data_IF_691621568060
#
_entry.id   IF_691621568060
#
_cell.length_a   1.000
_cell.length_b   1.000
_cell.length_c   1.000
_cell.angle_alpha   90.00
_cell.angle_beta   90.00
_cell.angle_gamma   90.00
#
_symmetry.space_group_name_H-M   'P 1'
#
loop_
_entity.id
_entity.type
_entity.pdbx_description
1 polymer ?
#
# COMPACT_ATOMS: atom_id res chain seq x y z
N UNK A 1 -5.56 19.34 -2.08
CA UNK A 1 -5.63 18.74 -3.28
C UNK A 1 -5.74 17.49 -2.66
N UNK A 2 -6.51 16.88 -3.40
CA UNK A 2 -7.38 15.59 -3.37
C UNK A 2 -6.16 14.20 -3.77
N UNK A 3 -6.36 13.23 -2.66
CA UNK A 3 -5.60 12.29 -2.91
C UNK A 3 -6.46 11.26 -3.93
N UNK A 4 -6.05 10.92 -5.40
CA UNK A 4 -6.55 9.90 -5.93
C UNK A 4 -6.31 8.44 -5.24
N UNK A 5 -7.56 8.31 -5.30
CA UNK A 5 -8.08 6.16 -4.29
C UNK A 5 -7.69 5.54 -5.40
N UNK A 6 -7.08 4.58 -5.44
CA UNK A 6 -6.88 3.18 -5.99
C UNK A 6 -7.55 2.15 -5.22
N UNK A 7 -8.10 1.55 -6.46
CA UNK A 7 -8.65 0.28 -5.61
C UNK A 7 -8.02 -1.07 -5.21
N UNK A 8 -8.67 -2.01 -4.57
CA UNK A 8 -8.06 -3.10 -3.97
C UNK A 8 -7.45 -4.05 -5.13
N UNK A 9 -8.31 -4.20 -5.98
CA UNK A 9 -8.28 -4.83 -7.29
C UNK A 9 -7.01 -4.16 -8.12
N UNK A 10 -7.00 -3.24 -8.22
CA UNK A 10 -5.88 -1.84 -8.81
C UNK A 10 -4.44 -2.45 -8.30
N UNK A 11 -4.62 -2.23 -6.87
CA UNK A 11 -3.21 -2.74 -5.70
C UNK A 11 -2.60 -3.76 -6.40
N UNK A 12 -3.76 -5.02 -6.02
CA UNK A 12 -3.44 -6.47 -6.44
C UNK A 12 -2.50 -6.60 -8.19
N UNK A 13 -2.97 -5.53 -9.09
CA UNK A 13 -2.67 -5.88 -10.40
C UNK A 13 -1.10 -5.11 -10.25
N UNK A 14 -1.58 -4.15 -9.60
CA UNK A 14 -0.06 -3.02 -9.55
C UNK A 14 1.04 -4.23 -9.21
N UNK A 15 0.95 -4.67 -7.88
CA UNK A 15 1.90 -5.33 -6.87
C UNK A 15 2.14 -6.60 -7.43
N UNK A 16 1.40 -7.49 -8.30
CA UNK A 16 1.29 -8.94 -8.50
C UNK A 16 1.04 -9.28 -7.25
N UNK A 17 -0.13 -9.29 -6.90
CA UNK A 17 -0.50 -10.03 -5.37
C UNK A 17 -1.40 -10.26 -5.23
N UNK A 18 -1.58 -11.00 -4.06
CA UNK A 18 -2.53 -11.94 -3.68
C UNK A 18 -3.59 -11.59 -2.57
N UNK A 19 -5.19 -11.23 -2.53
CA UNK A 19 -5.77 -10.96 -1.81
C UNK A 19 -6.14 -11.97 -0.51
N UNK A 20 -5.52 -12.01 0.45
CA UNK A 20 -5.53 -12.93 1.16
C UNK A 20 -6.89 -13.24 2.00
N UNK A 21 -7.31 -11.58 2.69
CA UNK A 21 -8.75 -11.57 2.95
C UNK A 21 -9.22 -9.55 2.75
N UNK A 22 -10.59 -9.49 2.43
CA UNK A 22 -10.64 -7.69 1.70
C UNK A 22 -11.36 -7.83 1.01
N UNK A 23 -11.91 -6.73 0.83
CA UNK A 23 -13.18 -6.35 -0.75
C UNK A 23 -11.48 -5.67 -1.70
N UNK A 24 -11.95 -6.19 -3.05
CA UNK A 24 -11.29 -6.02 -4.14
C UNK A 24 -12.23 -4.67 -4.40
N UNK A 25 -13.24 -4.29 -3.91
CA UNK A 25 -13.77 -2.71 -4.33
C UNK A 25 -13.45 -1.61 -3.58
N UNK A 26 -12.82 -2.18 -2.71
CA UNK A 26 -12.21 -1.02 -1.57
C UNK A 26 -11.36 -0.20 -2.09
N UNK A 27 -11.36 1.31 -1.69
CA UNK A 27 -10.97 2.61 -2.54
C UNK A 27 -9.74 2.56 -1.08
N UNK A 28 -8.47 2.64 -2.09
CA UNK A 28 -7.46 3.23 -0.66
C UNK A 28 -6.71 4.77 -0.88
N UNK A 29 -6.48 5.31 -0.46
CA UNK A 29 -5.80 6.93 -1.09
C UNK A 29 -4.46 6.78 -0.57
N UNK A 30 -4.40 6.94 0.37
CA UNK A 30 -2.80 6.91 1.20
C UNK A 30 -2.07 5.17 2.01
N UNK A 31 -0.91 5.56 1.86
CA UNK A 31 -0.07 4.59 1.92
C UNK A 31 0.94 5.02 3.00
N UNK A 32 1.25 3.89 4.17
CA UNK A 32 2.80 4.35 4.56
C UNK A 32 3.08 2.64 5.34
N UNK A 33 4.80 2.83 5.09
CA UNK A 33 5.30 1.81 5.90
C UNK A 33 5.64 2.14 7.43
N UNK A 34 5.19 3.42 7.63
CA UNK A 34 5.62 3.56 9.25
C UNK A 34 4.26 3.85 10.38
N UNK A 35 4.51 3.01 11.69
CA UNK A 35 3.31 2.65 12.42
C UNK A 35 3.35 4.48 12.94
N UNK A 36 4.12 4.88 12.86
CA UNK A 36 4.18 6.06 13.90
C UNK A 36 3.38 7.55 13.44
N UNK A 37 3.30 7.24 11.90
CA UNK A 37 2.58 8.04 11.24
C UNK A 37 1.46 7.63 10.59
N UNK A 38 0.47 6.67 10.95
CA UNK A 38 -0.13 5.42 9.96
C UNK A 38 -1.78 6.47 10.31
N UNK A 39 -2.40 7.05 9.28
CA UNK A 39 -3.60 7.77 10.13
C UNK A 39 -4.64 6.67 9.56
N UNK A 40 -6.03 6.95 10.03
CA UNK A 40 -7.53 6.05 9.90
C UNK A 40 -7.48 6.17 8.27
N UNK A 41 -7.46 4.57 7.85
CA UNK A 41 -8.02 4.62 6.38
C UNK A 41 -6.25 3.86 5.57
N UNK A 42 -5.28 4.45 6.10
CA UNK A 42 -3.85 3.91 5.00
C UNK A 42 -3.90 2.32 5.46
N UNK A 43 -3.25 2.52 4.16
CA UNK A 43 -2.53 0.73 3.62
C UNK A 43 -1.59 0.75 3.99
N UNK A 44 -0.89 0.00 4.94
CA UNK A 44 0.27 -0.37 5.65
C UNK A 44 1.39 -1.44 4.93
N UNK A 45 2.30 -0.60 4.51
CA UNK A 45 3.49 -1.86 3.89
C UNK A 45 4.69 -2.01 4.52
N UNK A 46 4.59 -3.56 5.18
CA UNK A 46 5.11 -4.31 5.81
C UNK A 46 6.25 -4.68 5.17
N UNK A 47 7.90 -3.45 5.29
CA UNK A 47 8.64 -3.51 5.03
C UNK A 47 9.67 -4.12 5.83
N UNK A 48 11.00 -5.25 5.13
CA UNK A 48 11.77 -5.55 5.98
C UNK A 48 12.65 -4.89 5.77
N UNK A 49 13.37 -4.18 6.93
CA UNK A 49 14.59 -3.10 6.73
C UNK A 49 15.92 -4.11 7.40
N UNK A 50 17.24 -3.47 7.53
CA UNK A 50 18.06 -3.88 7.98
C UNK A 50 17.96 -4.34 9.73
N UNK A 51 17.52 -3.24 10.41
CA UNK A 51 17.23 -3.68 11.60
C UNK A 51 15.85 -3.63 12.24
N UNK A 52 14.08 -3.66 11.11
CA UNK A 52 13.67 -3.78 11.86
C UNK A 52 12.85 -4.30 10.62
N UNK A 53 11.82 -5.99 11.06
CA UNK A 53 10.76 -6.26 10.45
C UNK A 53 9.88 -5.64 9.96
N UNK A 54 9.42 -5.18 9.34
CA UNK A 54 7.79 -4.46 9.43
C UNK A 54 6.62 -5.51 9.42
N UNK A 55 7.13 -6.57 9.57
CA UNK A 55 5.94 -7.28 9.18
C UNK A 55 5.42 -7.48 11.39
N UNK A 56 6.47 -7.21 12.16
CA UNK A 56 6.22 -7.34 13.17
C UNK A 56 5.19 -6.32 13.78
N UNK A 57 4.89 -5.27 12.76
CA UNK A 57 4.01 -4.04 13.37
C UNK A 57 2.76 -3.98 12.82
N UNK A 58 2.37 -5.64 12.22
CA UNK A 58 1.04 -5.22 11.49
C UNK A 58 0.06 -5.23 11.99
N UNK A 59 -0.26 -5.96 13.26
CA UNK A 59 -1.16 -5.51 14.41
C UNK A 59 -1.02 -4.15 14.50
N UNK A 60 -0.18 -3.74 15.08
CA UNK A 60 0.20 -1.78 15.88
C UNK A 60 -0.57 -1.60 14.53
N UNK A 61 -0.19 -1.51 13.53
CA UNK A 61 -0.71 -0.56 12.56
C UNK A 61 -2.13 -0.99 12.42
N UNK A 62 -2.98 -1.99 12.21
CA UNK A 62 -4.16 -2.04 12.33
C UNK A 62 -4.87 -1.66 13.75
N UNK A 63 -4.14 -1.54 15.15
CA UNK A 63 -5.17 -1.25 15.94
C UNK A 63 -4.68 0.64 15.28
N UNK A 64 -3.63 1.07 15.16
CA UNK A 64 -3.78 2.77 14.79
C UNK A 64 -4.67 3.00 13.40
N UNK A 65 -5.20 2.31 12.57
CA UNK A 65 -6.38 2.74 12.02
C UNK A 65 -6.04 2.37 10.70
N UNK A 66 -5.61 1.13 10.27
CA UNK A 66 -4.41 1.31 8.98
C UNK A 66 -5.72 0.36 8.70
N UNK A 67 -6.35 0.59 7.23
CA UNK A 67 -7.41 -0.55 6.64
C UNK A 67 -7.03 -1.80 6.13
N UNK A 68 -5.89 -2.11 6.21
CA UNK A 68 -5.08 -3.14 5.56
C UNK A 68 -3.65 -3.15 5.37
N UNK A 69 -2.76 -4.02 5.10
CA UNK A 69 -1.89 -4.36 4.90
C UNK A 69 -1.24 -4.97 3.79
N UNK A 70 0.00 -4.81 3.38
CA UNK A 70 0.68 -5.30 1.94
C UNK A 70 1.95 -5.91 3.01
N UNK A 71 2.41 -7.28 2.60
CA UNK A 71 3.34 -8.08 3.44
C UNK A 71 4.01 -8.76 2.16
N UNK A 72 5.34 -9.63 2.44
CA UNK A 72 5.69 -10.64 1.44
C UNK A 72 6.04 -11.77 2.59
N UNK A 73 5.41 -12.06 3.78
CA UNK A 73 5.88 -12.99 4.75
C UNK A 73 4.04 -13.52 5.02
N UNK A 74 4.24 -14.90 5.18
CA UNK A 74 2.86 -15.58 5.89
C UNK A 74 2.30 -14.60 6.68
N UNK A 75 1.56 -14.62 7.05
CA UNK A 75 0.29 -14.38 8.27
C UNK A 75 -0.43 -15.45 8.62
N UNK A 76 -0.17 -15.06 9.90
CA UNK A 76 -0.43 -16.45 11.06
C UNK A 76 -2.22 -16.44 10.71
N UNK A 77 -2.80 -17.41 11.41
CA UNK A 77 -4.20 -17.67 11.18
C UNK A 77 -4.84 -16.56 11.86
N UNK A 78 -4.25 -16.59 13.27
CA UNK A 78 -5.00 -16.03 14.43
C UNK A 78 -5.41 -14.36 13.74
N UNK A 79 -3.96 -13.97 13.53
CA UNK A 79 -3.95 -12.81 12.78
C UNK A 79 -5.24 -12.44 11.66
N UNK A 80 -5.42 -13.04 10.94
CA UNK A 80 -6.55 -13.59 9.92
C UNK A 80 -7.50 -13.06 10.40
N UNK A 81 -8.01 -13.92 11.20
CA UNK A 81 -9.54 -14.13 11.86
C UNK A 81 -9.42 -12.81 12.87
N UNK A 82 -8.60 -12.53 13.65
CA UNK A 82 -8.87 -11.18 14.45
C UNK A 82 -9.02 -9.84 13.88
N UNK A 83 -8.51 -9.93 12.49
CA UNK A 83 -8.72 -9.05 11.73
C UNK A 83 -9.22 -9.14 10.29
N UNK A 84 -10.49 -9.93 10.28
CA UNK A 84 -11.04 -10.60 9.02
C UNK A 84 -11.77 -9.18 8.54
N UNK A 85 -12.24 -7.93 8.91
CA UNK A 85 -12.78 -7.00 8.67
C UNK A 85 -11.27 -5.65 7.73
N UNK A 86 -9.88 -5.90 7.79
CA UNK A 86 -9.11 -5.32 7.50
C UNK A 86 -8.88 -6.24 5.86
N UNK A 87 -7.77 -5.35 5.30
CA UNK A 87 -7.63 -5.75 3.65
C UNK A 87 -5.99 -6.73 4.22
N UNK A 88 -5.98 -7.61 3.76
CA UNK A 88 -4.44 -7.95 3.74
C UNK A 88 -4.11 -8.63 2.39
N UNK A 89 -2.71 -8.08 1.60
CA UNK A 89 -1.93 -8.70 0.37
C UNK A 89 -0.91 -9.00 0.51
N UNK A 90 -0.62 -10.03 0.00
CA UNK A 90 0.59 -10.83 -0.08
C UNK A 90 1.13 -10.46 -1.73
N UNK A 91 2.31 -10.04 -1.17
CA UNK A 91 3.49 -9.86 -2.91
C UNK A 91 4.39 -10.76 -2.05
N UNK A 92 5.73 -10.65 -3.30
CA UNK A 92 6.57 -11.46 -3.13
C UNK A 92 7.34 -10.41 -2.85
N UNK A 93 7.64 -9.18 -3.09
CA UNK A 93 8.54 -8.00 -2.40
C UNK A 93 7.76 -6.88 -2.39
N UNK A 94 8.15 -6.70 -1.23
CA UNK A 94 7.11 -5.36 -0.70
C UNK A 94 7.84 -3.98 -0.83
N UNK A 95 9.25 -4.20 -0.85
CA UNK A 95 9.70 -3.02 -1.57
C UNK A 95 9.47 -2.14 -2.84
N UNK A 96 9.33 -3.65 -3.68
CA UNK A 96 9.13 -3.64 -4.85
C UNK A 96 7.39 -3.15 -5.37
N UNK A 97 6.52 -3.52 -4.43
CA UNK A 97 5.51 -3.53 -4.45
C UNK A 97 5.38 -1.81 -3.97
N UNK A 98 6.13 -1.50 -3.09
CA UNK A 98 6.20 -0.11 -2.83
C UNK A 98 6.36 0.85 -3.89
N UNK A 99 7.80 0.44 -4.44
CA UNK A 99 8.39 1.30 -6.01
C UNK A 99 6.57 1.09 -6.57
N UNK A 100 6.32 0.67 -7.00
CA UNK A 100 5.28 0.34 -8.02
C UNK A 100 4.09 0.85 -8.11
N UNK A 101 3.78 1.33 -6.54
CA UNK A 101 2.67 2.01 -6.22
C UNK A 101 2.84 3.57 -6.42
N UNK A 102 4.17 3.86 -5.81
CA UNK A 102 4.53 5.45 -6.07
C UNK A 102 4.83 5.46 -7.43
N UNK A 103 5.00 5.08 -8.27
CA UNK A 103 5.23 4.72 -9.47
C UNK A 103 3.88 5.41 -10.40
N UNK A 104 3.05 4.63 -10.00
CA UNK A 104 1.82 4.61 -10.04
C UNK A 104 0.97 5.77 -9.42
N UNK A 105 1.16 5.78 -8.76
CA UNK A 105 0.64 7.15 -7.64
C UNK A 105 0.71 8.43 -8.77
N UNK A 106 2.59 8.68 -8.69
CA UNK A 106 2.87 9.63 -9.81
C UNK A 106 2.32 9.88 -11.07
N UNK A 107 2.38 9.02 -11.91
CA UNK A 107 1.57 8.52 -12.94
C UNK A 107 0.48 9.47 -13.03
N UNK A 108 0.02 9.20 -11.80
CA UNK A 108 -1.37 9.58 -11.63
C UNK A 108 -1.78 11.39 -11.88
N UNK A 109 -0.42 11.66 -11.32
CA UNK A 109 -0.46 13.60 -10.83
C UNK A 109 0.30 14.30 -12.09
N UNK A 110 1.08 13.77 -12.58
CA UNK A 110 2.10 14.05 -13.54
C UNK A 110 1.75 14.66 -14.99
N UNK A 111 0.23 14.37 -15.12
CA UNK A 111 -0.30 14.45 -16.69
C UNK A 111 -0.82 15.89 -17.09
N UNK A 112 -0.83 16.71 -15.76
CA UNK A 112 -0.96 17.86 -15.95
C UNK A 112 0.36 18.86 -15.98
N UNK A 113 1.39 18.24 -15.12
CA UNK A 113 2.69 18.92 -15.39
C UNK A 113 3.24 18.68 -17.08
N UNK A 114 3.16 17.23 -17.41
CA UNK A 114 3.72 17.01 -18.85
C UNK A 114 3.06 18.31 -20.21
N UNK A 115 1.72 18.36 -19.67
CA UNK A 115 1.04 19.17 -20.36
C UNK A 115 1.98 20.64 -20.82
N UNK A 116 2.59 20.69 -20.00
CA UNK A 116 3.00 22.38 -19.74
C UNK A 116 4.68 22.57 -20.70
N UNK A 117 5.50 21.54 -20.62
CA UNK A 117 6.39 21.32 -20.81
C UNK A 117 7.26 20.91 -21.78
N UNK A 118 7.25 20.80 -21.62
CA UNK A 118 8.14 20.48 -22.92
C UNK A 118 9.10 20.48 -22.67
N UNK A 119 8.63 20.60 -22.74
CA UNK A 119 9.55 20.77 -22.11
C UNK A 119 10.66 20.62 -22.18
N UNK A 120 10.34 20.70 -22.07
CA UNK A 120 10.92 20.71 -21.64
C UNK A 120 12.33 19.84 -21.83
N UNK A 121 12.11 19.84 -21.56
CA UNK A 121 12.84 19.05 -21.46
C UNK A 121 13.75 18.90 -21.39
N UNK A 122 13.36 18.80 -21.73
CA UNK A 122 14.37 18.20 -21.96
C UNK A 122 14.80 17.62 -21.19
N UNK A 123 14.56 17.96 -22.08
CA UNK A 123 15.13 17.73 -21.57
C UNK A 123 15.74 17.80 -21.82
#
# INVERSE_FOLDING_TARGET
MDNKKIDVDKILEICNGELIVGDRKKEISSFSNDTRTIQNGDMYLAIKGDRVNGNNYIENAFEKGAIGCITDEEINKNIINKYNNKIIIKVKDTIKALQNLAKYKRSMYDIPVIAVTGSVRKN
#
